data_IF_458304651857
#
_entry.id   IF_458304651857
#
_cell.length_a   1.000
_cell.length_b   1.000
_cell.length_c   1.000
_cell.angle_alpha   90.00
_cell.angle_beta   90.00
_cell.angle_gamma   90.00
#
_symmetry.space_group_name_H-M   'P 1'
#
loop_
_entity.id
_entity.type
_entity.pdbx_description
1 polymer ?
#
# COMPACT_ATOMS: atom_id res chain seq x y z
N UNK A 1 -20.19 10.51 -7.98
CA UNK A 1 -21.32 11.64 -7.44
C UNK A 1 -21.91 11.02 -6.06
N UNK A 2 -21.87 9.79 -5.69
CA UNK A 2 -21.70 9.51 -4.79
C UNK A 2 -21.36 10.32 -3.42
N UNK A 3 -20.15 10.67 -2.85
CA UNK A 3 -19.75 11.64 -1.59
C UNK A 3 -20.65 12.78 -1.56
N UNK A 4 -21.40 13.95 -2.12
CA UNK A 4 -22.06 14.59 -2.25
C UNK A 4 -23.24 14.22 -1.78
N UNK A 5 -23.99 13.20 -1.88
CA UNK A 5 -25.42 12.56 -0.99
C UNK A 5 -25.04 12.16 0.28
N UNK A 6 -23.80 11.30 0.78
CA UNK A 6 -23.78 11.15 2.05
C UNK A 6 -23.77 12.06 2.78
N UNK A 7 -23.14 13.39 2.13
CA UNK A 7 -23.05 14.62 2.98
C UNK A 7 -24.04 15.49 3.22
N UNK A 8 -25.39 15.40 2.53
CA UNK A 8 -26.68 15.90 2.45
C UNK A 8 -27.03 15.33 3.37
N UNK A 9 -27.14 13.79 3.67
CA UNK A 9 -27.97 13.22 4.38
C UNK A 9 -27.07 13.12 5.71
N UNK A 10 -26.25 13.57 6.17
CA UNK A 10 -25.66 13.91 7.38
C UNK A 10 -26.22 15.11 8.03
N UNK A 11 -25.60 16.35 6.73
CA UNK A 11 -26.63 17.44 7.39
C UNK A 11 -27.76 17.63 7.93
N UNK A 12 -28.89 16.64 6.96
CA UNK A 12 -30.14 16.86 7.72
C UNK A 12 -30.60 15.53 8.46
N UNK A 13 -29.72 15.44 9.46
CA UNK A 13 -29.75 14.70 10.74
C UNK A 13 -30.74 13.31 10.73
N UNK A 14 -30.74 12.54 9.43
CA UNK A 14 -31.01 11.23 9.07
C UNK A 14 -29.83 10.60 9.09
N UNK A 15 -29.84 10.25 10.45
CA UNK A 15 -28.87 8.91 11.05
C UNK A 15 -29.43 7.87 10.52
N UNK A 16 -28.16 7.34 8.87
CA UNK A 16 -28.38 5.70 9.01
C UNK A 16 -28.02 4.94 10.28
N UNK A 17 -29.49 4.25 10.66
CA UNK A 17 -28.51 3.10 11.41
C UNK A 17 -27.71 2.39 11.13
N UNK A 18 -26.40 2.73 11.63
CA UNK A 18 -25.50 1.56 11.24
C UNK A 18 -25.72 0.06 11.51
N UNK A 19 -26.23 -0.26 11.00
CA UNK A 19 -26.23 -2.20 10.97
C UNK A 19 -25.01 -2.61 11.29
N UNK A 20 -24.48 -3.11 12.87
CA UNK A 20 -23.44 -3.98 13.36
C UNK A 20 -22.58 -4.56 12.44
N UNK A 21 -21.92 -4.60 11.93
CA UNK A 21 -21.64 -5.01 10.18
C UNK A 21 -20.32 -5.92 11.00
N UNK A 22 -20.31 -7.40 11.02
CA UNK A 22 -19.64 -8.02 11.52
C UNK A 22 -18.10 -8.19 10.70
N UNK A 23 -17.23 -8.81 11.59
CA UNK A 23 -15.64 -8.74 11.24
C UNK A 23 -15.39 -9.77 10.13
N UNK A 24 -16.68 -10.29 9.77
CA UNK A 24 -17.07 -11.29 8.80
C UNK A 24 -16.62 -10.25 7.19
N UNK A 25 -17.10 -8.87 7.19
CA UNK A 25 -17.23 -8.33 5.87
C UNK A 25 -16.34 -7.91 5.34
N UNK A 26 -15.35 -7.71 6.38
CA UNK A 26 -13.87 -6.85 6.22
C UNK A 26 -12.80 -7.87 4.84
N UNK A 27 -12.88 -7.44 3.52
CA UNK A 27 -11.64 -7.86 2.48
C UNK A 27 -10.55 -7.27 2.60
N UNK A 28 -9.05 -8.38 2.69
CA UNK A 28 -8.25 -8.13 2.71
C UNK A 28 -7.96 -7.63 1.34
N UNK A 29 -7.00 -6.50 0.71
CA UNK A 29 -6.65 -6.66 -0.77
C UNK A 29 -5.11 -6.26 -0.60
N UNK A 30 -4.62 -7.29 -1.47
CA UNK A 30 -3.13 -7.55 -1.77
C UNK A 30 -2.57 -6.62 -3.12
N UNK A 31 -1.93 -5.93 -3.15
CA UNK A 31 -1.00 -5.29 -4.37
C UNK A 31 0.19 -5.31 -4.43
N UNK A 32 0.95 -5.71 -5.62
CA UNK A 32 1.95 -6.30 -5.52
C UNK A 32 3.23 -5.65 -5.89
N UNK A 33 4.37 -5.66 -5.89
CA UNK A 33 5.24 -4.51 -6.65
C UNK A 33 5.46 -4.64 -8.07
N UNK A 34 6.56 -3.41 -8.36
CA UNK A 34 6.92 -3.51 -9.95
C UNK A 34 7.41 -5.11 -10.49
N UNK A 35 7.04 -4.96 -11.44
CA UNK A 35 7.30 -6.59 -12.03
C UNK A 35 7.08 -7.95 -11.58
N UNK A 36 6.19 -7.89 -10.31
CA UNK A 36 5.65 -8.85 -9.52
C UNK A 36 4.37 -8.89 -10.55
N UNK A 37 3.51 -10.15 -9.69
CA UNK A 37 1.97 -10.45 -9.99
C UNK A 37 1.64 -10.70 -8.38
N UNK A 38 0.54 -10.89 -8.51
CA UNK A 38 0.05 -11.27 -7.00
C UNK A 38 0.35 -12.48 -5.93
N UNK A 39 0.68 -13.21 -7.39
CA UNK A 39 1.30 -14.67 -6.55
C UNK A 39 2.92 -14.49 -6.01
N UNK A 40 3.34 -13.36 -5.89
CA UNK A 40 4.15 -12.82 -5.21
C UNK A 40 4.24 -13.34 -3.70
N UNK A 41 2.78 -12.86 -2.93
CA UNK A 41 2.55 -13.08 -1.86
C UNK A 41 1.80 -13.92 -1.39
N UNK A 42 2.05 -15.30 -2.24
CA UNK A 42 1.39 -16.61 -2.20
C UNK A 42 2.29 -17.54 -0.60
N UNK A 43 3.26 -17.09 -0.07
CA UNK A 43 3.82 -17.20 1.24
C UNK A 43 3.23 -16.52 2.39
N UNK A 44 3.15 -14.90 2.28
CA UNK A 44 2.53 -14.52 3.52
C UNK A 44 0.66 -15.13 3.17
N UNK A 45 0.36 -15.22 2.68
CA UNK A 45 -1.14 -15.59 2.04
C UNK A 45 -1.44 -16.81 3.11
N UNK A 46 -0.51 -17.63 3.05
CA UNK A 46 -0.87 -19.14 3.36
C UNK A 46 -0.31 -19.26 4.83
N UNK A 47 0.20 -18.41 5.29
CA UNK A 47 1.03 -17.77 6.74
C UNK A 47 -0.65 -17.11 7.73
N UNK A 48 -0.98 -16.21 6.95
CA UNK A 48 -1.78 -15.03 7.32
C UNK A 48 -3.22 -15.86 7.30
N UNK A 49 -3.94 -16.40 6.24
CA UNK A 49 -5.19 -17.24 6.22
C UNK A 49 -6.60 -16.25 6.06
N UNK A 50 -6.17 -14.77 6.02
CA UNK A 50 -7.42 -14.18 5.58
C UNK A 50 -8.74 -14.66 4.80
N UNK A 51 -10.14 -14.31 5.23
CA UNK A 51 -11.31 -15.00 4.81
C UNK A 51 -11.40 -14.77 3.79
N UNK A 52 -11.56 -13.25 3.22
CA UNK A 52 -12.14 -12.38 2.57
C UNK A 52 -10.58 -11.66 1.20
N UNK A 53 -10.14 -12.74 0.02
CA UNK A 53 -8.91 -11.92 -0.50
C UNK A 53 -9.27 -11.09 -1.40
N UNK A 54 -8.83 -10.32 -2.05
CA UNK A 54 -8.97 -9.73 -3.51
C UNK A 54 -7.36 -9.43 -4.17
N UNK A 55 -7.15 -10.18 -4.78
CA UNK A 55 -5.62 -10.44 -5.40
C UNK A 55 -5.47 -9.38 -6.77
N UNK A 56 -5.22 -8.39 -6.22
CA UNK A 56 -4.57 -7.21 -7.67
C UNK A 56 -3.24 -7.47 -8.52
N UNK A 57 -4.28 -7.61 -9.61
CA UNK A 57 -2.70 -7.72 -10.44
C UNK A 57 -2.90 -6.85 -11.56
N UNK A 58 -1.79 -5.78 -11.72
CA UNK A 58 -1.68 -4.59 -12.94
C UNK A 58 -0.01 -4.85 -13.77
N UNK A 59 0.20 -4.21 -14.75
CA UNK A 59 1.49 -4.30 -15.77
C UNK A 59 2.40 -3.19 -15.06
N UNK A 60 3.52 -3.30 -14.64
CA UNK A 60 4.66 -2.11 -14.56
C UNK A 60 4.63 -1.39 -16.17
N UNK A 61 4.73 -2.08 -16.85
CA UNK A 61 4.55 -1.36 -17.98
C UNK A 61 4.12 -0.05 -18.37
N UNK A 62 2.47 -0.07 -17.71
CA UNK A 62 1.65 1.13 -17.74
C UNK A 62 1.94 2.50 -17.01
N UNK A 63 1.25 3.31 -17.44
CA UNK A 63 1.34 4.26 -16.59
C UNK A 63 0.31 4.07 -14.71
N UNK A 64 1.06 5.09 -13.71
CA UNK A 64 0.71 5.07 -12.82
C UNK A 64 -0.62 5.12 -12.58
N UNK A 65 -1.16 6.64 -13.22
CA UNK A 65 -2.56 6.76 -12.76
C UNK A 65 -3.51 5.89 -13.86
N UNK A 66 -3.23 5.30 -14.58
CA UNK A 66 -3.98 4.22 -15.43
C UNK A 66 -4.08 2.33 -14.75
N UNK A 67 -3.16 2.77 -13.88
CA UNK A 67 -2.63 1.05 -13.07
C UNK A 67 -3.43 1.51 -12.32
N UNK A 68 -3.48 2.98 -11.26
CA UNK A 68 -4.62 3.32 -10.12
C UNK A 68 -6.15 2.88 -10.82
N UNK A 69 -6.54 3.38 -12.12
CA UNK A 69 -8.28 3.45 -12.47
C UNK A 69 -8.26 1.78 -12.28
N UNK A 70 -7.81 1.01 -13.23
CA UNK A 70 -7.89 -0.49 -13.40
C UNK A 70 -7.65 -1.40 -12.14
N UNK A 71 -6.39 -0.48 -10.84
CA UNK A 71 -6.83 -1.81 -9.93
C UNK A 71 -7.82 -1.02 -8.72
N UNK A 72 -8.50 -0.25 -8.98
CA UNK A 72 -9.74 0.56 -8.41
C UNK A 72 -11.19 -0.20 -8.61
N UNK A 73 -10.79 -0.24 -10.41
CA UNK A 73 -12.09 -1.38 -11.09
C UNK A 73 -11.89 -2.74 -10.44
N UNK A 74 -10.80 -3.41 -10.18
CA UNK A 74 -11.08 -5.07 -9.25
C UNK A 74 -11.32 -4.86 -8.33
N UNK A 75 -11.12 -3.37 -7.24
CA UNK A 75 -12.02 -3.74 -5.91
C UNK A 75 -13.72 -2.98 -6.31
N UNK A 76 -14.21 -4.52 -6.58
CA UNK A 76 -15.89 -4.09 -6.96
C UNK A 76 -16.66 -3.88 -5.72
N UNK A 77 -16.28 -4.64 -4.36
CA UNK A 77 -16.64 -4.69 -2.94
C UNK A 77 -16.70 -3.58 -2.23
N UNK A 78 -18.38 -2.33 -2.09
CA UNK A 78 -17.97 -1.92 -1.73
C UNK A 78 -17.49 -1.50 0.30
N UNK A 79 -17.52 -2.62 0.68
CA UNK A 79 -17.64 -3.03 1.90
C UNK A 79 -16.33 -2.57 2.65
N UNK A 80 -16.19 -2.61 3.99
CA UNK A 80 -14.77 -2.02 4.96
C UNK A 80 -13.67 -2.59 4.18
N UNK A 81 -12.13 -2.22 3.96
CA UNK A 81 -11.06 -3.18 3.51
C UNK A 81 -9.57 -2.96 4.04
N UNK A 82 -9.41 -3.88 4.38
CA UNK A 82 -8.12 -3.88 4.65
C UNK A 82 -6.63 -4.07 3.65
N UNK A 83 -5.84 -3.47 3.73
CA UNK A 83 -5.34 -3.11 2.23
C UNK A 83 -3.66 -2.91 3.00
N UNK A 84 -2.99 -4.06 2.06
CA UNK A 84 -1.53 -4.72 1.86
C UNK A 84 -0.83 -4.69 0.59
N UNK A 85 0.22 -3.88 0.48
CA UNK A 85 1.10 -3.17 -0.42
C UNK A 85 2.51 -3.24 -0.43
N UNK A 86 2.85 -4.31 -1.43
CA UNK A 86 3.99 -3.98 -1.18
C UNK A 86 5.24 -3.72 -2.27
N UNK A 87 5.91 -2.63 -1.76
CA UNK A 87 6.60 -1.80 -2.63
C UNK A 87 5.80 -0.26 -3.52
N UNK A 88 6.45 -0.49 -4.85
CA UNK A 88 4.91 -0.08 -5.81
C UNK A 88 3.63 -0.01 -5.14
N UNK A 89 2.87 -1.48 -5.01
CA UNK A 89 1.80 -1.42 -4.04
C UNK A 89 1.57 -0.77 -3.15
N UNK A 90 2.36 -0.53 -2.24
CA UNK A 90 2.47 0.46 -1.12
C UNK A 90 1.58 1.86 -1.31
N UNK A 91 2.45 2.36 -2.64
CA UNK A 91 2.32 3.76 -3.19
C UNK A 91 0.19 3.99 -3.74
N UNK A 92 -0.01 2.48 -4.10
CA UNK A 92 -1.35 2.25 -4.85
C UNK A 92 -2.36 2.44 -3.74
N UNK A 93 -1.98 1.38 -2.77
CA UNK A 93 -2.55 1.34 -1.19
C UNK A 93 -3.11 2.73 -0.62
N UNK A 94 -2.10 3.66 -0.88
CA UNK A 94 -2.07 4.83 -0.05
C UNK A 94 -3.16 5.66 -1.09
N UNK A 95 -3.15 5.60 -2.05
CA UNK A 95 -3.84 6.82 -3.04
C UNK A 95 -5.37 5.79 -3.24
N UNK A 96 -5.34 4.91 -3.13
CA UNK A 96 -6.70 3.88 -2.87
C UNK A 96 -7.56 4.67 -1.90
N UNK A 97 -6.71 4.95 -0.69
CA UNK A 97 -7.46 5.19 0.72
C UNK A 97 -8.39 6.26 0.43
N UNK A 98 -8.18 7.40 -0.73
CA UNK A 98 -9.42 8.61 -1.57
C UNK A 98 -9.91 7.90 -2.24
N UNK A 99 -10.22 6.18 -2.85
CA UNK A 99 -11.20 6.32 -3.66
C UNK A 99 -12.58 5.23 -3.00
N UNK A 100 -11.68 4.46 -2.36
CA UNK A 100 -12.03 3.47 -1.39
C UNK A 100 -12.40 3.09 0.24
N UNK A 101 -13.25 2.97 0.70
CA UNK A 101 -13.53 2.37 2.05
C UNK A 101 -12.36 1.81 2.97
N UNK A 102 -11.34 2.20 3.00
CA UNK A 102 -9.92 1.46 3.57
C UNK A 102 -10.14 2.01 4.87
N UNK A 103 -9.95 1.03 5.78
CA UNK A 103 -10.25 1.15 7.39
C UNK A 103 -8.93 0.74 7.94
N UNK A 104 -7.54 0.19 7.70
CA UNK A 104 -6.67 -0.15 8.26
C UNK A 104 -5.47 -0.67 7.09
N UNK A 105 -3.86 -0.64 7.30
CA UNK A 105 -3.75 -0.80 5.72
C UNK A 105 -1.97 -1.41 6.80
N UNK A 106 -0.71 -2.12 5.41
CA UNK A 106 0.48 -2.20 5.54
C UNK A 106 0.89 -2.23 4.65
N UNK A 107 1.72 -0.85 4.85
CA UNK A 107 3.13 -1.33 3.36
C UNK A 107 4.11 -1.79 3.77
N UNK A 108 4.94 -2.40 2.81
CA UNK A 108 5.81 -3.18 2.99
C UNK A 108 7.11 -2.70 1.67
N UNK A 109 8.16 -2.32 2.62
CA UNK A 109 9.12 -1.76 1.87
C UNK A 109 8.91 -0.61 0.73
N UNK A 110 7.87 0.48 0.88
CA UNK A 110 7.33 0.97 0.15
C UNK A 110 8.25 2.28 0.00
N UNK A 111 8.54 2.92 -0.90
CA UNK A 111 8.74 4.15 -1.24
C UNK A 111 8.48 5.73 -1.60
N UNK A 112 7.88 5.58 0.38
CA UNK A 112 6.93 7.14 0.14
C UNK A 112 7.93 8.06 -0.39
N UNK A 113 8.79 8.62 -0.70
CA UNK A 113 9.51 10.21 -0.76
C UNK A 113 10.07 9.33 -1.79
N UNK A 114 9.87 8.03 -3.15
CA UNK A 114 10.20 8.32 -4.30
C UNK A 114 11.83 7.71 -3.83
N UNK A 115 12.31 7.21 -5.36
CA UNK A 115 13.50 6.39 -5.28
C UNK A 115 13.85 7.26 -6.44
N UNK A 116 15.28 7.22 -5.48
CA UNK A 116 16.89 9.07 -6.12
C UNK A 116 17.51 7.83 -7.26
N UNK A 117 17.28 6.45 -7.67
CA UNK A 117 17.85 5.58 -8.57
C UNK A 117 16.95 5.69 -9.92
N UNK A 118 15.59 5.76 -9.69
CA UNK A 118 14.05 5.78 -10.74
C UNK A 118 14.43 7.19 -11.30
N UNK A 119 15.69 8.68 -10.45
CA UNK A 119 15.30 9.88 -11.23
C UNK A 119 16.39 9.91 -12.06
N UNK A 120 17.61 9.12 -12.10
CA UNK A 120 18.24 9.09 -13.38
C UNK A 120 17.95 7.73 -14.09
N UNK A 121 17.59 6.84 -13.96
CA UNK A 121 17.07 5.65 -14.58
C UNK A 121 15.75 6.08 -15.83
N UNK A 122 15.08 7.12 -15.40
CA UNK A 122 14.28 7.79 -16.44
C UNK A 122 14.75 8.25 -17.85
N UNK A 123 15.96 8.75 -17.77
CA UNK A 123 16.64 9.07 -18.78
C UNK A 123 18.24 8.52 -19.36
N UNK A 124 17.88 7.00 -19.04
CA UNK A 124 18.55 6.16 -19.23
C UNK A 124 17.84 4.86 -20.19
N UNK A 125 16.14 4.62 -19.46
CA UNK A 125 15.23 3.80 -20.26
C UNK A 125 13.89 4.63 -20.18
N UNK A 126 13.57 5.88 -21.16
CA UNK A 126 12.64 7.13 -20.76
C UNK A 126 11.21 5.87 -21.43
N UNK A 127 11.38 5.41 -22.11
CA UNK A 127 10.06 4.76 -22.68
C UNK A 127 9.36 3.75 -21.01
N UNK A 128 10.12 3.38 -20.43
CA UNK A 128 9.44 2.60 -19.15
C UNK A 128 9.03 3.57 -17.96
N UNK A 129 7.66 4.00 -17.95
CA UNK A 129 6.94 4.56 -17.19
C UNK A 129 7.40 4.62 -15.77
N UNK A 130 7.46 3.02 -15.42
CA UNK A 130 7.83 3.33 -13.92
C UNK A 130 8.82 4.07 -13.64
N UNK A 131 9.91 4.50 -13.99
CA UNK A 131 11.10 5.49 -13.37
C UNK A 131 10.83 6.94 -13.28
N UNK A 132 9.45 7.02 -14.13
CA UNK A 132 8.88 8.33 -14.20
C UNK A 132 8.12 8.43 -12.93
N UNK A 133 7.21 7.55 -12.28
CA UNK A 133 6.48 7.37 -11.69
C UNK A 133 6.53 6.89 -10.33
N UNK A 134 7.77 6.70 -9.88
CA UNK A 134 8.54 6.35 -8.64
C UNK A 134 9.96 7.53 -8.32
N UNK A 135 10.01 8.08 -9.18
CA UNK A 135 11.11 9.39 -9.23
C UNK A 135 10.81 10.46 -7.47
N UNK A 136 11.61 10.62 -7.25
CA UNK A 136 11.20 11.63 -5.69
C UNK A 136 10.55 12.97 -6.44
N UNK A 137 9.65 13.26 -7.70
CA UNK A 137 9.47 14.60 -7.78
C UNK A 137 7.96 14.24 -8.75
N UNK A 138 7.89 13.27 -9.21
CA UNK A 138 6.73 12.33 -9.75
C UNK A 138 5.59 12.77 -9.29
N UNK A 139 4.24 13.04 -10.16
CA UNK A 139 3.07 13.09 -9.24
C UNK A 139 2.82 12.13 -8.19
N UNK A 140 2.68 10.95 -8.70
CA UNK A 140 2.21 9.67 -7.66
C UNK A 140 3.30 10.32 -6.40
N UNK A 141 4.33 10.33 -6.24
CA UNK A 141 4.71 10.59 -4.61
C UNK A 141 4.64 11.78 -4.37
N UNK A 142 4.37 13.14 -5.08
CA UNK A 142 4.07 14.03 -4.20
C UNK A 142 2.53 14.09 -4.10
N UNK A 143 1.79 13.60 -4.40
CA UNK A 143 0.26 13.23 -4.18
C UNK A 143 0.33 12.15 -3.14
N UNK A 144 1.27 10.77 -3.28
CA UNK A 144 0.93 10.35 -1.74
C UNK A 144 1.82 10.99 -0.24
N UNK A 145 2.39 12.00 -0.69
CA UNK A 145 3.27 13.19 0.62
C UNK A 145 1.81 14.10 1.25
N UNK A 146 0.88 14.08 0.52
CA UNK A 146 -0.41 15.11 0.55
C UNK A 146 -1.57 14.73 0.88
N UNK A 147 -1.34 12.89 0.97
CA UNK A 147 -2.80 12.22 1.60
C UNK A 147 -2.27 11.90 3.12
N UNK A 148 -3.11 12.42 4.30
CA UNK A 148 -2.90 12.35 5.28
C UNK A 148 -3.70 10.70 6.03
N UNK A 149 -3.21 10.09 6.38
CA UNK A 149 -3.45 9.19 7.37
C UNK A 149 -3.84 8.75 8.77
N UNK A 150 -5.47 9.02 8.66
CA UNK A 150 -6.24 8.98 10.01
C UNK A 150 -6.83 7.45 10.27
N UNK A 151 -6.29 6.31 9.87
CA UNK A 151 -6.81 4.92 10.26
C UNK A 151 -5.39 4.16 10.09
N UNK A 152 -6.04 3.16 11.13
CA UNK A 152 -4.46 2.47 11.52
C UNK A 152 -3.66 1.78 10.33
N UNK A 153 -2.22 2.08 10.25
CA UNK A 153 -1.28 1.98 9.51
C UNK A 153 0.00 1.77 9.94
N UNK A 154 0.56 0.56 9.52
CA UNK A 154 1.98 0.01 9.45
C UNK A 154 2.82 -0.38 8.14
N UNK A 155 4.15 0.70 8.38
CA UNK A 155 5.16 0.69 7.75
C UNK A 155 5.96 -0.54 7.89
N UNK A 156 6.37 -1.44 7.19
CA UNK A 156 7.61 -2.22 7.30
C UNK A 156 8.76 -1.50 6.58
N UNK A 157 9.79 -1.79 7.16
CA UNK A 157 10.99 -0.98 6.34
C UNK A 157 11.65 -1.80 6.58
N UNK A 158 12.49 -2.11 5.32
CA UNK A 158 13.43 -3.08 5.21
C UNK A 158 14.82 -2.52 5.54
N UNK A 159 15.90 -3.52 5.60
CA UNK A 159 17.02 -2.71 6.24
C UNK A 159 18.62 -3.28 6.14
N UNK A 160 18.31 -4.86 5.11
CA UNK A 160 19.46 -5.46 5.18
C UNK A 160 19.75 -5.36 2.98
N UNK A 161 20.28 -4.41 3.16
CA UNK A 161 20.96 -3.78 1.56
C UNK A 161 22.24 -3.54 2.00
N UNK A 162 22.96 -3.34 0.73
CA UNK A 162 23.79 -3.19 0.55
C UNK A 162 24.45 -2.43 -1.63
N UNK A 163 23.30 -1.66 -1.68
CA UNK A 163 23.87 -1.34 -2.88
C UNK A 163 24.18 -0.04 -3.04
N UNK A 164 25.77 0.08 -3.15
CA UNK A 164 26.45 1.30 -2.98
C UNK A 164 25.90 2.70 -3.80
N UNK A 165 25.31 2.79 -4.69
CA UNK A 165 24.52 3.41 -5.63
C UNK A 165 23.44 3.89 -4.99
N UNK A 166 22.36 3.51 -3.99
CA UNK A 166 21.26 4.11 -3.49
C UNK A 166 21.67 5.54 -2.89
N UNK A 167 22.17 6.22 -2.34
CA UNK A 167 22.18 7.47 -2.03
C UNK A 167 22.01 7.07 -0.19
N UNK A 168 22.67 5.78 0.19
CA UNK A 168 22.58 6.13 1.65
C UNK A 168 22.27 4.58 2.12
N UNK A 169 21.37 3.92 3.03
CA UNK A 169 21.35 2.54 3.86
C UNK A 169 19.96 2.46 3.48
N UNK A 170 19.73 1.11 2.46
CA UNK A 170 18.97 0.24 1.65
C UNK A 170 18.55 -1.22 1.75
N UNK A 171 17.32 -1.62 1.25
CA UNK A 171 17.01 -2.70 1.52
C UNK A 171 17.55 -3.58 -0.26
N UNK A 172 18.57 -3.09 -1.10
CA UNK A 172 18.68 -3.27 -2.34
C UNK A 172 17.79 -3.03 -3.55
N UNK A 173 16.82 -2.00 -2.74
CA UNK A 173 16.00 -1.28 -3.93
C UNK A 173 15.34 0.16 -3.55
N UNK A 174 14.90 0.08 -2.36
CA UNK A 174 14.50 0.90 -1.55
C UNK A 174 15.49 1.80 -0.58
N UNK A 175 15.44 2.67 -0.75
CA UNK A 175 16.39 3.52 0.78
C UNK A 175 15.49 3.92 2.35
N UNK A 176 16.23 3.38 3.43
CA UNK A 176 15.57 3.22 4.39
C UNK A 176 14.98 4.98 4.78
N UNK A 177 15.56 5.92 4.09
CA UNK A 177 15.30 7.26 4.14
C UNK A 177 13.42 7.70 3.52
N UNK A 178 13.31 6.91 2.33
CA UNK A 178 12.17 6.67 1.68
C UNK A 178 11.24 5.95 2.32
N UNK A 179 11.19 4.81 2.87
CA UNK A 179 10.89 4.11 3.51
C UNK A 179 9.69 4.68 4.91
N UNK A 180 11.24 5.46 5.51
CA UNK A 180 10.82 6.21 6.18
C UNK A 180 10.05 7.79 6.78
N UNK A 181 9.64 8.24 5.30
CA UNK A 181 9.40 9.27 5.23
C UNK A 181 8.23 10.29 5.67
N UNK A 182 6.95 8.97 6.03
CA UNK A 182 6.38 9.41 6.79
C UNK A 182 6.72 9.38 8.39
N UNK A 183 5.54 10.43 9.18
CA UNK A 183 5.56 10.00 10.32
C UNK A 183 3.94 9.58 10.92
N UNK A 184 2.92 9.38 10.48
CA UNK A 184 1.56 9.26 10.11
C UNK A 184 1.53 7.69 10.31
N UNK A 185 2.05 6.94 10.33
CA UNK A 185 2.51 4.99 10.04
C UNK A 185 3.34 4.74 11.36
N UNK A 186 2.42 3.66 11.86
CA UNK A 186 3.53 2.85 12.66
C UNK A 186 4.40 2.34 11.60
N UNK A 187 5.80 2.81 12.27
CA UNK A 187 6.88 1.92 11.23
C UNK A 187 7.43 0.91 12.04
N UNK A 188 8.04 -0.48 11.71
CA UNK A 188 8.31 -1.32 11.66
C UNK A 188 9.51 -1.91 11.30
N UNK A 189 10.69 -2.17 11.73
CA UNK A 189 11.61 -1.80 10.82
C UNK A 189 12.28 -4.22 11.34
N UNK A 190 12.36 -4.33 10.03
CA UNK A 190 13.00 -5.76 9.85
C UNK A 190 14.54 -5.79 9.01
N UNK A 191 15.27 -6.58 9.16
CA UNK A 191 16.58 -6.93 8.70
C UNK A 191 15.97 -8.02 7.63
N UNK A 192 15.52 -7.72 6.49
CA UNK A 192 15.39 -8.06 5.51
C UNK A 192 15.45 -7.27 4.26
N UNK A 193 16.17 -8.21 3.10
CA UNK A 193 16.31 -7.31 1.74
C UNK A 193 14.58 -7.14 1.04
N UNK A 194 14.57 -6.47 0.41
CA UNK A 194 13.26 -5.78 -0.21
C UNK A 194 12.66 -7.17 -1.00
N UNK A 195 12.90 -7.85 -1.01
CA UNK A 195 11.92 -9.58 -1.86
C UNK A 195 12.12 -10.17 -0.40
N UNK A 196 13.05 -10.43 0.60
CA UNK A 196 12.87 -11.38 1.49
C UNK A 196 11.67 -11.03 2.48
N UNK A 197 11.28 -9.92 2.36
CA UNK A 197 9.56 -10.23 2.87
C UNK A 197 9.03 -10.79 2.43
N UNK A 198 9.04 -11.43 1.56
CA UNK A 198 8.04 -12.04 0.82
C UNK A 198 7.39 -13.43 0.89
N UNK A 199 8.52 -13.86 2.00
CA UNK A 199 8.91 -15.45 2.04
C UNK A 199 9.14 -15.27 3.87
N UNK A 200 8.79 -14.02 4.50
CA UNK A 200 9.35 -13.74 6.20
C UNK A 200 8.19 -14.11 6.91
N UNK A 201 8.30 -15.21 7.65
CA UNK A 201 7.04 -15.35 9.32
C UNK A 201 6.88 -14.28 10.06
N UNK A 202 8.13 -13.10 9.94
CA UNK A 202 7.99 -11.98 10.70
C UNK A 202 7.12 -10.49 10.17
N UNK A 203 7.01 -11.11 8.63
CA UNK A 203 6.35 -10.12 8.11
C UNK A 203 5.04 -10.36 8.17
N UNK A 204 4.80 -11.91 7.93
CA UNK A 204 3.84 -12.27 7.90
C UNK A 204 2.59 -12.31 9.56
N UNK A 205 3.26 -12.21 10.92
CA UNK A 205 3.21 -12.10 11.64
C UNK A 205 3.03 -10.36 12.51
N UNK A 206 3.35 -9.60 11.89
CA UNK A 206 3.17 -7.88 11.20
C UNK A 206 1.54 -7.86 10.82
N UNK A 207 1.46 -8.23 9.93
CA UNK A 207 0.56 -8.12 8.83
C UNK A 207 -0.76 -8.45 9.55
N UNK A 208 -0.49 -9.71 10.65
CA UNK A 208 -1.73 -10.32 11.59
C UNK A 208 -1.96 -9.69 12.78
N UNK A 209 -0.66 -8.85 12.97
CA UNK A 209 -0.94 -8.31 14.43
C UNK A 209 -1.70 -6.61 13.33
N UNK A 210 -1.40 -5.64 12.84
CA UNK A 210 -2.05 -4.95 12.59
C UNK A 210 -3.56 -4.62 11.73
N UNK A 211 -3.62 -5.55 11.33
CA UNK A 211 -4.99 -6.43 10.87
C UNK A 211 -6.07 -6.66 12.36
N UNK A 212 -5.75 -7.33 13.43
CA UNK A 212 -6.06 -7.75 14.42
C UNK A 212 -6.31 -6.49 15.12
N UNK A 213 -5.73 -5.51 15.06
CA UNK A 213 -5.53 -4.08 15.72
C UNK A 213 -6.52 -3.43 14.95
N UNK A 214 -6.86 -3.24 13.44
CA UNK A 214 -7.33 -2.52 13.11
C UNK A 214 -9.33 -3.57 12.92
N UNK A 215 -9.22 -4.65 13.22
CA UNK A 215 -10.70 -4.84 13.39
C UNK A 215 -11.22 -4.53 15.03
N UNK A 216 -9.93 -4.59 16.41
CA UNK A 216 -10.41 -4.17 17.21
C UNK A 216 -11.16 -2.65 17.73
N UNK A 217 -10.63 -2.10 16.53
CA UNK A 217 -11.19 -0.57 16.28
C UNK A 217 -12.55 -0.06 15.60
N UNK A 218 -12.63 -1.35 14.45
CA UNK A 218 -14.22 -1.63 14.03
C UNK A 218 -15.50 -2.04 14.87
N UNK A 219 -15.44 -2.60 16.13
CA UNK A 219 -15.66 -3.21 17.48
C UNK A 219 -16.48 -2.44 18.40
#
# INVERSE_FOLDING_TARGET
MQPFREYVYNWFGMRKTYEKRTTDDLNVIWIHGANQTSLSFNYLRERTQFPNEILINYSSADKFEYNLDKISEQIQNKGPHFIIGHSMGGLYALHLTQLHRIVGGVSISTPFAGSWTADWAKYIVPSYPLFKDVGRRSIPIKTCASIEISIPWTQIVTTSGQVPYHGGPNDGVVTIESMKSRTDMKQIELHHTHYETMVSDNVAEVIKSSYNDTISLLQ
#
